data_IF_540369597706
#
_entry.id   IF_540369597706
#
_cell.length_a   1.000
_cell.length_b   1.000
_cell.length_c   1.000
_cell.angle_alpha   90.00
_cell.angle_beta   90.00
_cell.angle_gamma   90.00
#
_symmetry.space_group_name_H-M   'P 1'
#
loop_
_entity.id
_entity.type
_entity.pdbx_description
1 polymer ?
#
# COMPACT_ATOMS: atom_id res chain seq x y z
N UNK A 1 35.82 7.97 -9.84
CA UNK A 1 34.41 7.33 -10.36
C UNK A 1 33.66 7.49 -9.33
N UNK A 2 33.98 6.76 -8.04
CA UNK A 2 32.47 7.41 -7.01
C UNK A 2 32.27 8.21 -6.47
N UNK A 3 32.32 9.65 -7.18
CA UNK A 3 31.94 10.82 -6.56
C UNK A 3 30.31 11.24 -7.25
N UNK A 4 30.59 10.29 -8.76
CA UNK A 4 30.01 10.91 -9.87
C UNK A 4 28.07 9.65 -9.66
N UNK A 5 28.69 8.22 -8.86
CA UNK A 5 27.54 7.47 -8.54
C UNK A 5 26.97 8.05 -7.36
N UNK A 6 27.55 8.45 -6.41
CA UNK A 6 26.80 9.11 -4.97
C UNK A 6 25.71 10.50 -5.67
N UNK A 7 26.27 11.07 -6.79
CA UNK A 7 25.30 12.02 -7.35
C UNK A 7 24.49 11.71 -7.59
N UNK A 8 24.62 10.62 -8.93
CA UNK A 8 23.14 9.91 -9.03
C UNK A 8 22.38 9.74 -8.26
N UNK A 9 22.59 8.99 -6.92
CA UNK A 9 21.51 8.43 -5.90
C UNK A 9 21.23 9.48 -5.21
N UNK A 10 21.90 10.82 -4.70
CA UNK A 10 21.38 11.56 -3.99
C UNK A 10 20.35 12.63 -4.73
N UNK A 11 20.81 12.60 -6.38
CA UNK A 11 19.69 13.65 -7.08
C UNK A 11 18.26 12.47 -7.24
N UNK A 12 18.20 11.43 -7.25
CA UNK A 12 17.21 10.23 -7.24
C UNK A 12 16.51 10.09 -5.51
N UNK A 13 16.98 10.13 -4.80
CA UNK A 13 16.31 10.73 -3.66
C UNK A 13 15.71 12.31 -3.69
N UNK A 14 16.10 13.70 -3.97
CA UNK A 14 15.80 14.80 -4.03
C UNK A 14 14.41 14.50 -5.16
N UNK A 15 14.41 13.33 -6.11
CA UNK A 15 13.56 13.76 -7.18
C UNK A 15 12.30 13.06 -6.35
N UNK A 16 12.70 11.69 -5.71
CA UNK A 16 11.66 10.90 -5.09
C UNK A 16 10.91 11.99 -3.84
N UNK A 17 11.95 12.35 -3.50
CA UNK A 17 11.30 13.49 -2.49
C UNK A 17 10.51 14.28 -2.98
N UNK A 18 10.62 15.28 -3.84
CA UNK A 18 9.76 16.25 -4.46
C UNK A 18 8.43 15.56 -5.17
N UNK A 19 8.38 14.69 -5.76
CA UNK A 19 7.20 13.73 -6.30
C UNK A 19 6.27 13.35 -5.80
N UNK A 20 7.08 12.85 -3.82
CA UNK A 20 5.95 12.46 -2.61
C UNK A 20 5.04 13.58 -2.44
N UNK A 21 6.08 14.57 -2.58
CA UNK A 21 5.37 16.13 -1.72
C UNK A 21 4.57 16.68 -2.82
N UNK A 22 4.80 16.65 -4.06
CA UNK A 22 3.82 17.15 -4.70
C UNK A 22 2.41 16.08 -5.20
N UNK A 23 2.31 14.72 -4.83
CA UNK A 23 1.50 13.61 -4.71
C UNK A 23 0.52 14.13 -3.92
N UNK A 24 1.14 14.66 -2.47
CA UNK A 24 0.51 14.31 -1.50
C UNK A 24 -0.30 15.90 -1.28
N UNK A 25 0.31 16.52 -1.29
CA UNK A 25 -0.07 18.15 -2.12
C UNK A 25 -1.21 18.03 -2.77
N UNK A 26 -1.78 17.65 -3.84
CA UNK A 26 -2.13 17.67 -4.70
C UNK A 26 -3.43 16.70 -4.35
N UNK A 27 -3.36 15.37 -3.88
CA UNK A 27 -4.21 14.81 -3.08
C UNK A 27 -4.94 15.52 -2.15
N UNK A 28 -4.23 15.97 -1.24
CA UNK A 28 -5.36 16.83 0.18
C UNK A 28 -5.55 17.78 -0.70
N UNK A 29 -5.08 19.15 -1.78
CA UNK A 29 -5.50 19.88 -2.31
C UNK A 29 -7.03 19.24 -2.90
N UNK A 30 -7.03 18.00 -3.61
CA UNK A 30 -8.15 17.48 -4.20
C UNK A 30 -9.13 17.13 -3.85
N UNK A 31 -9.20 16.72 -2.29
CA UNK A 31 -9.69 16.20 -1.12
C UNK A 31 -10.61 17.54 -0.13
N UNK A 32 -10.29 18.53 -0.03
CA UNK A 32 -10.86 19.75 0.10
C UNK A 32 -11.25 20.65 -0.96
N UNK A 33 -10.81 20.41 -1.97
CA UNK A 33 -11.90 21.10 -3.05
C UNK A 33 -13.15 20.67 -3.73
N UNK A 34 -12.74 19.11 -4.41
CA UNK A 34 -13.91 18.06 -4.70
C UNK A 34 -14.52 17.25 -3.97
N UNK A 35 -14.74 17.37 -2.61
CA UNK A 35 -15.14 16.30 -1.66
C UNK A 35 -15.97 15.18 -2.10
N UNK A 36 -16.87 16.07 -2.95
CA UNK A 36 -18.01 14.80 -3.43
C UNK A 36 -17.58 13.93 -4.35
N UNK A 37 -16.73 14.47 -5.10
CA UNK A 37 -16.02 13.41 -6.28
C UNK A 37 -14.89 12.36 -5.57
N UNK A 38 -14.14 13.32 -4.61
CA UNK A 38 -13.34 12.16 -3.47
C UNK A 38 -13.99 11.32 -2.82
N UNK A 39 -14.82 11.33 -2.32
CA UNK A 39 -15.35 10.95 -1.39
C UNK A 39 -15.08 9.07 -1.92
N UNK A 40 -15.76 8.82 -3.15
CA UNK A 40 -15.41 7.17 -3.65
C UNK A 40 -14.09 7.12 -2.91
N UNK A 41 -12.49 7.97 -3.52
CA UNK A 41 -11.21 6.92 -3.22
C UNK A 41 -11.09 7.36 -1.79
N UNK A 42 -11.75 8.12 -0.96
CA UNK A 42 -11.34 8.50 0.27
C UNK A 42 -11.78 7.15 0.90
N UNK A 43 -13.01 6.77 0.35
CA UNK A 43 -13.82 5.21 1.40
C UNK A 43 -13.00 4.42 0.72
N UNK A 44 -12.42 4.08 -0.34
CA UNK A 44 -11.17 2.92 -0.61
C UNK A 44 -10.74 2.87 0.20
N UNK A 45 -9.86 3.69 0.37
CA UNK A 45 -8.71 4.42 1.17
C UNK A 45 -8.73 3.46 2.73
N UNK A 46 -9.83 4.52 3.17
CA UNK A 46 -10.25 3.88 4.51
C UNK A 46 -10.20 2.49 4.65
N UNK A 47 -11.35 1.83 3.85
CA UNK A 47 -11.30 0.77 3.80
C UNK A 47 -10.23 -0.18 4.08
N UNK A 48 -9.19 0.22 2.68
CA UNK A 48 -8.04 -1.06 2.74
C UNK A 48 -7.23 -0.27 3.55
N UNK A 49 -7.19 0.34 4.67
CA UNK A 49 -6.35 1.10 6.04
C UNK A 49 -7.03 0.00 6.95
N UNK A 50 -8.49 -0.05 7.23
CA UNK A 50 -8.87 -1.02 8.16
C UNK A 50 -8.68 -2.28 8.32
N UNK A 51 -8.07 -2.88 6.70
CA UNK A 51 -8.42 -3.98 6.36
C UNK A 51 -7.01 -4.51 6.63
N UNK A 52 -5.68 -3.31 6.49
CA UNK A 52 -4.29 -3.67 6.97
C UNK A 52 -3.95 -3.80 8.61
N UNK A 53 -5.01 -2.63 9.18
CA UNK A 53 -4.98 -2.98 10.68
C UNK A 53 -5.17 -3.73 11.09
N UNK A 54 -6.38 -4.52 10.96
CA UNK A 54 -7.05 -5.94 11.25
C UNK A 54 -6.30 -6.87 10.55
N UNK A 55 -5.48 -7.03 9.51
CA UNK A 55 -4.40 -8.03 9.17
C UNK A 55 -2.91 -8.33 10.17
N UNK A 56 -2.47 -6.65 10.55
CA UNK A 56 -1.60 -6.53 11.06
C UNK A 56 -2.04 -6.52 12.74
N UNK A 57 -3.00 -6.53 13.17
CA UNK A 57 -3.22 -6.91 14.36
C UNK A 57 -3.61 -8.64 14.88
N UNK A 58 -3.51 -9.31 13.32
CA UNK A 58 -3.92 -10.75 13.65
C UNK A 58 -2.89 -11.10 13.79
N UNK A 59 -1.96 -10.50 12.43
CA UNK A 59 -1.08 -11.20 11.99
C UNK A 59 0.71 -11.46 13.25
N UNK A 60 1.59 -12.63 13.13
CA UNK A 60 1.66 -13.55 14.32
C UNK A 60 3.36 -12.96 13.65
N UNK A 61 4.08 -11.97 14.21
CA UNK A 61 5.85 -12.18 13.46
C UNK A 61 6.79 -13.50 13.86
N UNK A 62 5.93 -15.03 14.57
CA UNK A 62 6.34 -16.00 14.78
C UNK A 62 7.17 -16.77 14.17
N UNK A 63 6.88 -16.35 12.04
CA UNK A 63 7.51 -16.86 11.26
C UNK A 63 8.56 -16.23 11.41
N UNK A 64 9.35 -15.51 11.97
CA UNK A 64 10.70 -14.78 12.27
C UNK A 64 11.93 -15.53 12.51
N UNK A 65 11.57 -16.99 13.46
CA UNK A 65 12.34 -18.03 13.53
C UNK A 65 12.86 -18.92 12.69
N UNK A 66 12.01 -19.09 11.42
CA UNK A 66 12.04 -20.10 10.62
C UNK A 66 12.93 -19.35 9.35
N UNK A 67 13.75 -17.94 10.02
CA UNK A 67 14.60 -17.18 8.26
C UNK A 67 15.92 -17.50 9.09
N UNK A 68 16.51 -17.53 8.17
CA UNK A 68 18.48 -17.31 8.43
C UNK A 68 18.58 -16.04 9.36
N UNK A 69 19.45 -16.29 10.49
CA UNK A 69 19.88 -15.28 11.24
C UNK A 69 20.62 -14.30 10.51
N UNK A 70 21.24 -14.52 9.33
CA UNK A 70 22.11 -13.83 8.53
C UNK A 70 21.11 -12.43 7.89
N UNK A 71 19.94 -12.83 7.89
CA UNK A 71 19.47 -11.95 7.31
C UNK A 71 18.38 -10.42 7.53
N UNK A 72 18.92 -10.47 9.31
CA UNK A 72 18.84 -9.92 9.59
C UNK A 72 16.92 -9.37 10.19
N UNK A 73 16.46 -10.25 10.04
CA UNK A 73 14.79 -10.31 10.08
C UNK A 73 13.83 -10.40 11.25
N UNK A 74 13.85 -9.31 11.54
CA UNK A 74 13.45 -8.65 12.99
C UNK A 74 11.74 -9.59 13.03
N UNK A 75 11.22 -9.76 13.95
CA UNK A 75 9.40 -10.26 14.35
C UNK A 75 9.05 -8.95 13.72
N UNK A 76 9.20 -7.69 14.31
CA UNK A 76 8.04 -6.66 13.51
C UNK A 76 8.71 -6.76 12.38
N UNK A 77 9.63 -6.95 11.39
CA UNK A 77 9.62 -6.89 10.11
C UNK A 77 8.42 -8.10 9.27
N UNK A 78 9.03 -9.21 9.66
CA UNK A 78 7.87 -10.50 9.58
C UNK A 78 7.00 -10.50 9.95
N UNK A 79 6.33 -9.55 10.65
CA UNK A 79 4.54 -9.77 11.34
C UNK A 79 4.47 -8.43 10.11
N UNK A 80 5.07 -7.49 9.69
CA UNK A 80 4.57 -6.50 8.97
C UNK A 80 4.28 -7.02 7.39
N UNK A 81 5.30 -7.72 6.90
CA UNK A 81 5.44 -8.95 5.59
C UNK A 81 3.58 -9.23 5.63
N UNK A 82 3.97 -10.11 6.81
CA UNK A 82 2.86 -10.93 6.77
C UNK A 82 1.41 -10.49 6.82
N UNK A 83 0.91 -8.98 7.77
CA UNK A 83 0.16 -8.53 7.50
C UNK A 83 -0.21 -7.87 5.94
N UNK A 84 0.89 -7.58 5.40
CA UNK A 84 0.85 -6.70 3.98
C UNK A 84 0.45 -8.19 2.81
N UNK A 85 1.18 -9.52 3.65
CA UNK A 85 0.34 -10.48 2.28
C UNK A 85 -1.25 -11.12 2.61
N UNK A 86 -1.39 -11.26 3.70
CA UNK A 86 -2.94 -11.21 4.21
C UNK A 86 -4.16 -9.95 3.22
N UNK A 87 -3.49 -8.54 3.88
CA UNK A 87 -3.98 -7.53 3.33
C UNK A 87 -4.57 -7.61 1.68
N UNK A 88 -3.05 -7.93 0.92
CA UNK A 88 -2.84 -7.55 -0.35
C UNK A 88 -4.21 -8.78 -0.67
N UNK A 89 -3.91 -10.55 -0.18
CA UNK A 89 -5.14 -11.54 -1.16
C UNK A 89 -6.64 -10.83 -0.49
N UNK A 90 -6.72 -10.58 0.52
CA UNK A 90 -8.16 -9.74 0.66
C UNK A 90 -8.47 -8.88 -0.16
N UNK A 91 -7.88 -8.06 -0.57
CA UNK A 91 -8.50 -7.07 -1.51
C UNK A 91 -8.39 -7.58 -2.71
N UNK A 92 -7.34 -7.73 -3.15
CA UNK A 92 -7.00 -9.01 -4.48
C UNK A 92 -8.46 -10.17 -5.01
N UNK A 93 -9.15 -10.64 -4.15
CA UNK A 93 -9.77 -11.45 -4.09
C UNK A 93 -11.40 -10.37 -3.79
N UNK A 94 -11.39 -9.41 -3.13
CA UNK A 94 -12.62 -8.61 -3.30
C UNK A 94 -12.50 -7.92 -4.94
N UNK A 95 -11.47 -7.48 -4.82
CA UNK A 95 -11.21 -6.99 -6.87
C UNK A 95 -11.79 -8.18 -7.59
N UNK A 96 -11.10 -9.19 -7.59
CA UNK A 96 -12.18 -10.16 -8.38
C UNK A 96 -13.25 -10.54 -8.60
N UNK A 97 -14.01 -10.24 -7.61
CA UNK A 97 -15.44 -10.81 -6.99
C UNK A 97 -15.80 -9.25 -7.47
N UNK A 98 -15.40 -8.07 -7.31
CA UNK A 98 -16.39 -7.16 -7.92
C UNK A 98 -15.99 -6.97 -9.06
N UNK A 99 -15.42 -7.31 -9.82
CA UNK A 99 -14.86 -7.36 -11.39
C UNK A 99 -16.41 -8.59 -11.89
N UNK A 100 -15.99 -9.59 -11.25
CA UNK A 100 -16.88 -10.35 -11.72
C UNK A 100 -19.01 -10.04 -12.11
N UNK A 101 -18.98 -9.36 -10.89
CA UNK A 101 -20.56 -8.80 -10.26
C UNK A 101 -20.51 -7.41 -11.62
N UNK A 102 -19.26 -7.13 -11.94
CA UNK A 102 -19.19 -5.70 -13.06
C UNK A 102 -19.79 -6.11 -13.74
N UNK A 103 -19.26 -7.16 -14.58
CA UNK A 103 -19.47 -7.79 -15.80
C UNK A 103 -20.79 -8.95 -15.83
N UNK A 104 -21.13 -9.24 -15.15
CA UNK A 104 -22.09 -10.03 -14.73
C UNK A 104 -23.28 -9.19 -14.66
N UNK A 105 -23.51 -8.11 -14.01
CA UNK A 105 -24.60 -7.18 -13.89
C UNK A 105 -24.77 -5.88 -15.33
N UNK A 106 -23.42 -6.14 -16.06
CA UNK A 106 -23.54 -5.14 -17.50
C UNK A 106 -24.43 -6.26 -18.10
N UNK A 107 -24.67 -7.81 -17.89
CA UNK A 107 -24.75 -8.54 -18.83
C UNK A 107 -26.15 -8.66 -18.70
N UNK A 108 -26.88 -8.27 -17.70
CA UNK A 108 -28.03 -8.49 -17.51
C UNK A 108 -28.89 -7.11 -17.13
N UNK A 109 -28.06 -6.21 -17.53
CA UNK A 109 -28.86 -5.10 -18.03
C UNK A 109 -28.82 -4.50 -19.88
#
# INVERSE_FOLDING_TARGET
>A
MEKFGNFGIILTYIMIGISVAIIVGFALIKVVTDFQKSKNSIIGLVIMLVIFLIAYATSSGADYVNYKADMGITESTSRMVGAGLVTFFIIGAAAVIAIIYAELSKALK
#
